data_IF_296135567107
#
_entry.id   IF_296135567107
#
_cell.length_a   1.000
_cell.length_b   1.000
_cell.length_c   1.000
_cell.angle_alpha   90.00
_cell.angle_beta   90.00
_cell.angle_gamma   90.00
#
_symmetry.space_group_name_H-M   'P 1'
#
loop_
_entity.id
_entity.type
_entity.pdbx_description
1 polymer ?
#
# COMPACT_ATOMS: atom_id res chain seq x y z
N UNK A 1 16.34 -34.43 0.52
CA UNK A 1 16.39 -34.07 1.82
C UNK A 1 15.44 -32.84 1.79
N UNK A 2 14.02 -33.03 2.21
CA UNK A 2 12.68 -32.26 3.05
C UNK A 2 13.53 -31.25 3.46
N UNK A 3 13.41 -29.89 2.87
CA UNK A 3 13.66 -29.33 3.76
C UNK A 3 11.89 -28.32 4.04
N UNK A 4 12.14 -27.75 5.55
CA UNK A 4 11.37 -27.22 6.03
C UNK A 4 11.08 -25.60 5.14
N UNK A 5 9.63 -25.43 4.85
CA UNK A 5 9.52 -23.81 4.77
C UNK A 5 9.85 -22.72 5.38
N UNK A 6 10.71 -21.76 4.92
CA UNK A 6 11.25 -21.00 5.52
C UNK A 6 9.91 -19.54 6.18
N UNK A 7 8.92 -20.48 5.69
CA UNK A 7 7.62 -18.91 6.31
C UNK A 7 7.24 -19.91 7.23
N UNK A 8 6.40 -21.29 7.23
CA UNK A 8 5.54 -21.65 7.76
C UNK A 8 6.07 -23.00 7.96
N UNK A 9 7.54 -23.56 8.28
CA UNK A 9 7.68 -24.82 9.05
C UNK A 9 7.66 -25.96 7.94
N UNK A 10 6.19 -25.92 6.92
CA UNK A 10 5.64 -26.73 6.46
C UNK A 10 6.95 -27.76 5.27
N UNK A 11 6.82 -28.86 4.93
CA UNK A 11 7.73 -29.32 3.95
C UNK A 11 7.54 -28.58 2.48
N UNK A 12 9.00 -27.60 2.12
CA UNK A 12 9.20 -27.35 0.85
C UNK A 12 10.18 -28.34 -0.11
N UNK A 13 9.21 -28.54 -1.40
CA UNK A 13 10.12 -29.26 -2.08
C UNK A 13 11.50 -28.53 -2.59
N UNK A 14 12.49 -29.34 -2.72
CA UNK A 14 13.31 -28.89 -3.43
C UNK A 14 12.89 -28.43 -5.34
N UNK A 15 13.76 -27.67 -5.91
CA UNK A 15 14.69 -26.47 -5.14
C UNK A 15 13.78 -25.24 -4.62
N UNK A 16 12.60 -25.26 -3.85
CA UNK A 16 12.26 -24.15 -3.35
C UNK A 16 12.62 -24.03 -2.07
N UNK A 17 12.34 -22.95 -1.88
CA UNK A 17 12.92 -22.78 0.16
C UNK A 17 11.46 -21.84 0.70
N UNK A 18 10.56 -22.09 0.16
CA UNK A 18 8.77 -22.28 0.37
C UNK A 18 7.72 -22.88 -0.20
N UNK A 19 7.12 -23.70 0.46
CA UNK A 19 5.68 -24.51 0.11
C UNK A 19 5.20 -23.54 -0.87
N UNK A 20 4.38 -24.66 -1.11
CA UNK A 20 3.46 -24.23 -2.40
C UNK A 20 2.60 -23.30 -1.86
N UNK A 21 1.88 -23.56 -1.22
CA UNK A 21 1.38 -22.22 -0.07
C UNK A 21 1.69 -20.85 -0.16
N UNK A 22 2.79 -21.17 0.76
CA UNK A 22 3.56 -19.76 0.63
C UNK A 22 3.84 -19.16 -0.80
N UNK A 23 4.54 -20.09 -1.62
CA UNK A 23 5.02 -19.29 -3.17
C UNK A 23 3.49 -18.65 -3.71
N UNK A 24 2.52 -19.48 -3.60
CA UNK A 24 1.21 -18.86 -4.20
C UNK A 24 0.26 -17.39 -3.47
N UNK A 25 1.15 -17.04 -1.69
CA UNK A 25 0.88 -16.39 -1.11
C UNK A 25 2.18 -14.94 -1.41
N UNK A 26 3.28 -15.43 -1.94
CA UNK A 26 4.12 -14.70 -2.56
C UNK A 26 3.58 -13.59 -3.69
N UNK A 27 3.27 -14.68 -4.64
CA UNK A 27 2.64 -14.31 -5.83
C UNK A 27 1.71 -13.25 -5.99
N UNK A 28 0.70 -13.61 -4.48
CA UNK A 28 -0.59 -12.71 -4.80
C UNK A 28 -0.18 -10.98 -3.92
N UNK A 29 0.79 -10.98 -2.67
CA UNK A 29 0.59 -10.04 -2.41
C UNK A 29 2.21 -9.40 -3.30
N UNK A 30 2.82 -9.43 -3.81
CA UNK A 30 3.50 -9.03 -5.34
C UNK A 30 2.28 -8.06 -5.84
N UNK A 31 1.19 -8.98 -6.57
CA UNK A 31 -0.07 -8.45 -7.48
C UNK A 31 -0.72 -7.04 -6.48
N UNK A 32 -1.11 -7.58 -4.99
CA UNK A 32 -1.47 -6.73 -3.85
C UNK A 32 -0.65 -5.46 -4.04
N UNK A 33 0.36 -5.40 -3.84
CA UNK A 33 1.44 -4.80 -3.83
C UNK A 33 1.47 -3.74 -4.63
N UNK A 34 1.63 -4.05 -6.25
CA UNK A 34 1.33 -3.53 -7.43
C UNK A 34 0.35 -2.42 -7.71
N UNK A 35 -0.81 -3.04 -7.23
CA UNK A 35 -2.10 -2.05 -6.82
C UNK A 35 -2.10 -1.10 -6.14
N UNK A 36 -1.78 -1.54 -4.69
CA UNK A 36 -1.24 -0.50 -3.72
C UNK A 36 -0.39 0.88 -3.86
N UNK A 37 0.79 0.50 -4.97
CA UNK A 37 1.86 1.26 -5.22
C UNK A 37 1.07 2.24 -6.50
N UNK A 38 0.31 1.87 -7.36
CA UNK A 38 -0.45 2.76 -7.97
C UNK A 38 -1.02 3.89 -7.39
N UNK A 39 -2.15 3.39 -6.66
CA UNK A 39 -2.77 4.17 -5.89
C UNK A 39 -2.32 5.12 -4.50
N UNK A 40 -1.40 4.70 -3.99
CA UNK A 40 -0.03 5.37 -3.01
C UNK A 40 0.52 6.21 -4.05
N UNK A 41 0.90 6.42 -5.47
CA UNK A 41 1.10 7.12 -5.97
C UNK A 41 0.54 8.37 -6.38
N UNK A 42 -0.74 8.13 -6.56
CA UNK A 42 -1.83 8.68 -7.19
C UNK A 42 -2.18 9.46 -5.80
N UNK A 43 -2.11 9.04 -4.33
CA UNK A 43 -2.36 9.96 -3.14
C UNK A 43 -1.08 10.67 -2.91
N UNK A 44 0.39 10.42 -3.09
CA UNK A 44 1.33 11.14 -2.64
C UNK A 44 1.33 12.64 -4.14
N UNK A 45 0.88 12.20 -5.28
CA UNK A 45 0.83 13.25 -6.31
C UNK A 45 -0.54 14.17 -6.06
N UNK A 46 -1.28 13.41 -5.13
CA UNK A 46 -2.56 14.09 -4.98
C UNK A 46 -3.69 14.17 -5.85
N UNK A 47 -3.16 13.40 -7.12
CA UNK A 47 -4.15 13.69 -7.91
C UNK A 47 -5.58 13.02 -7.21
N UNK A 48 -6.05 12.12 -6.45
CA UNK A 48 -7.10 12.12 -5.68
C UNK A 48 -7.05 13.47 -4.93
N UNK A 49 -8.05 14.13 -5.20
CA UNK A 49 -8.51 15.19 -4.21
C UNK A 49 -9.48 14.43 -3.71
N UNK A 50 -9.37 14.06 -2.49
CA UNK A 50 -10.46 13.70 -1.45
C UNK A 50 -10.67 15.37 -1.00
N UNK A 51 -11.85 15.55 -2.07
CA UNK A 51 -12.57 16.77 -1.51
C UNK A 51 -13.33 16.19 0.08
N UNK A 52 -12.29 17.19 1.26
CA UNK A 52 -12.68 17.52 2.16
C UNK A 52 -14.31 18.62 1.81
N UNK A 53 -15.75 17.72 1.82
CA UNK A 53 -16.89 18.99 1.79
C UNK A 53 -17.28 19.35 3.09
N UNK A 54 -16.56 20.58 2.85
CA UNK A 54 -16.90 21.51 3.86
C UNK A 54 -15.45 22.74 4.32
N UNK A 55 -14.44 22.74 3.70
CA UNK A 55 -13.10 23.43 3.83
C UNK A 55 -13.74 24.60 2.74
N UNK A 56 -14.89 25.24 3.01
CA UNK A 56 -14.79 26.35 2.40
C UNK A 56 -14.44 27.75 3.07
N UNK A 57 -13.58 27.65 3.78
CA UNK A 57 -13.08 28.47 4.73
C UNK A 57 -11.75 29.60 3.67
N UNK A 58 -12.21 30.45 3.30
CA UNK A 58 -11.00 31.08 2.66
C UNK A 58 -9.61 30.85 3.16
N UNK A 59 -8.36 30.56 2.77
CA UNK A 59 -7.46 29.96 3.43
C UNK A 59 -6.69 31.53 4.32
N UNK A 60 -6.68 32.37 5.16
CA UNK A 60 -6.05 32.92 6.37
C UNK A 60 -4.91 32.43 6.21
N UNK A 61 -4.00 33.19 5.27
CA UNK A 61 -2.68 33.59 6.04
C UNK A 61 -1.51 32.78 6.14
N UNK A 62 -1.87 30.90 5.49
CA UNK A 62 -1.03 29.97 6.15
C UNK A 62 -0.43 29.88 4.51
N UNK A 63 1.04 29.46 4.67
CA UNK A 63 1.86 28.50 3.09
C UNK A 63 0.81 27.71 2.65
N UNK A 64 1.13 28.10 0.86
CA UNK A 64 -0.29 26.77 0.17
C UNK A 64 0.63 25.50 0.72
N UNK A 65 -0.58 24.93 0.89
CA UNK A 65 -0.49 23.46 0.86
C UNK A 65 0.82 22.50 0.06
N UNK A 66 1.52 21.93 0.86
CA UNK A 66 2.45 21.31 -0.18
C UNK A 66 2.21 21.11 -1.31
N UNK A 67 2.05 20.73 -2.64
CA UNK A 67 2.24 20.06 -3.87
C UNK A 67 1.90 19.02 -3.95
N UNK A 68 2.96 18.01 -2.64
CA UNK A 68 2.90 16.64 -2.89
C UNK A 68 2.79 15.79 -1.04
N UNK A 69 1.99 14.88 -1.34
CA UNK A 69 1.63 14.41 0.14
C UNK A 69 3.41 13.61 0.18
N UNK A 70 3.92 14.24 1.49
CA UNK A 70 5.41 13.90 2.07
C UNK A 70 5.19 12.52 1.97
N UNK A 71 4.45 12.02 3.05
CA UNK A 71 4.80 10.90 4.01
C UNK A 71 3.92 9.92 3.12
N UNK A 72 2.93 9.97 1.72
CA UNK A 72 2.56 9.26 1.36
C UNK A 72 4.02 8.67 0.26
N UNK A 73 4.75 10.26 0.06
CA UNK A 73 5.59 9.87 -0.82
C UNK A 73 7.01 9.23 -0.16
N UNK A 74 7.13 9.38 0.56
CA UNK A 74 8.37 8.45 1.86
C UNK A 74 7.79 6.80 1.64
N UNK A 75 6.49 6.75 2.53
CA UNK A 75 6.11 5.22 2.23
C UNK A 75 6.22 4.85 0.66
N UNK A 76 6.23 5.31 -0.78
CA UNK A 76 6.80 4.94 -1.65
C UNK A 76 8.58 4.89 -1.47
N UNK A 77 8.84 5.68 -1.81
CA UNK A 77 10.25 5.60 -1.63
C UNK A 77 10.67 4.77 -0.71
N UNK A 78 10.68 4.13 0.42
CA UNK A 78 10.90 2.92 0.90
C UNK A 78 10.65 1.79 0.57
N UNK A 79 9.55 1.88 0.17
CA UNK A 79 8.72 0.54 -0.31
C UNK A 79 9.42 0.24 -1.69
N UNK A 80 10.02 0.99 -2.16
CA UNK A 80 10.74 0.94 -4.07
C UNK A 80 12.37 0.43 -3.02
N UNK A 81 12.89 1.29 -2.16
CA UNK A 81 14.38 0.96 -2.03
C UNK A 81 13.97 -0.94 -1.77
N UNK A 82 13.06 -1.29 -0.72
CA UNK A 82 13.06 -2.79 -0.37
C UNK A 82 12.41 -3.46 -1.27
N UNK A 83 12.09 -3.32 -2.26
CA UNK A 83 11.61 -3.92 -3.65
C UNK A 83 13.12 -4.56 -4.43
N UNK A 84 13.88 -3.26 -4.41
CA UNK A 84 15.25 -3.05 -5.32
C UNK A 84 16.21 -3.88 -4.25
N UNK A 85 15.93 -4.56 -2.87
CA UNK A 85 17.07 -5.30 -2.36
C UNK A 85 16.52 -6.63 -2.38
N UNK A 86 15.11 -6.89 -2.51
CA UNK A 86 14.66 -7.94 -3.06
C UNK A 86 14.80 -8.42 -4.30
N UNK A 87 15.06 -7.80 -5.22
CA UNK A 87 15.31 -7.82 -6.76
C UNK A 87 16.98 -8.17 -6.58
N UNK A 88 17.63 -7.42 -6.04
CA UNK A 88 19.13 -7.55 -5.83
C UNK A 88 19.45 -8.82 -5.68
N UNK A 89 19.05 -9.51 -4.45
CA UNK A 89 18.65 -11.53 -4.25
C UNK A 89 18.32 -12.27 -5.37
N UNK A 90 18.10 -11.64 -6.64
CA UNK A 90 17.99 -12.97 -7.72
C UNK A 90 19.28 -11.99 -8.88
N UNK A 91 20.24 -11.78 -8.49
CA UNK A 91 21.29 -11.03 -9.54
C UNK A 91 20.67 -10.11 -10.00
N UNK A 92 20.04 -9.34 -10.22
CA UNK A 92 19.56 -8.03 -10.90
C UNK A 92 20.45 -7.22 -10.17
N UNK A 93 21.60 -6.30 -10.87
CA UNK A 93 22.43 -5.59 -10.47
C UNK A 93 21.56 -3.61 -10.59
N UNK A 94 20.83 -3.75 -11.54
CA UNK A 94 20.36 -2.72 -12.01
C UNK A 94 18.98 -2.40 -11.12
N UNK A 95 19.05 -1.09 -10.69
CA UNK A 95 17.61 -0.27 -9.77
C UNK A 95 16.73 0.21 -10.81
N UNK A 96 15.69 -0.58 -11.26
CA UNK A 96 15.01 -0.20 -12.11
C UNK A 96 13.68 0.28 -11.16
N UNK A 97 13.02 1.38 -11.26
CA UNK A 97 11.91 1.71 -10.69
C UNK A 97 10.70 0.51 -10.45
N UNK A 98 10.23 0.66 -9.54
CA UNK A 98 9.32 -0.08 -8.98
C UNK A 98 7.53 -1.22 -9.92
N UNK A 99 7.69 -0.04 -11.05
CA UNK A 99 6.99 -0.54 -11.78
C UNK A 99 7.49 -1.55 -13.00
N UNK A 100 8.45 -1.11 -13.09
CA UNK A 100 9.26 -2.52 -13.74
C UNK A 100 9.56 -3.32 -13.17
N UNK A 101 9.96 -3.76 -11.69
CA UNK A 101 10.39 -4.70 -10.72
C UNK A 101 8.89 -5.71 -10.49
N UNK A 102 7.60 -4.86 -10.77
CA UNK A 102 6.54 -5.50 -10.01
C UNK A 102 5.70 -5.98 -11.69
N UNK A 103 6.21 -5.27 -12.64
CA UNK A 103 5.22 -6.06 -14.14
C UNK A 103 6.39 -6.78 -13.96
N UNK A 104 7.53 -7.34 -14.03
CA UNK A 104 8.26 -8.67 -14.67
C UNK A 104 8.64 -8.94 -13.04
N UNK A 105 7.92 -9.48 -12.14
CA UNK A 105 7.44 -10.27 -10.92
C UNK A 105 7.19 -11.24 -11.57
N UNK A 106 6.32 -11.31 -12.04
CA UNK A 106 5.61 -13.22 -12.54
C UNK A 106 6.58 -13.80 -13.38
N UNK A 107 7.79 -13.28 -14.03
CA UNK A 107 8.87 -13.84 -14.43
C UNK A 107 9.96 -14.53 -13.55
N UNK A 108 10.23 -13.66 -12.47
CA UNK A 108 11.25 -13.35 -11.72
C UNK A 108 10.57 -14.57 -10.05
N UNK A 109 9.26 -14.92 -10.52
CA UNK A 109 8.85 -15.49 -9.35
C UNK A 109 9.27 -16.45 -8.40
N UNK A 110 9.98 -17.26 -9.58
CA UNK A 110 10.86 -18.66 -9.50
C UNK A 110 12.32 -18.46 -8.55
N UNK A 111 12.74 -17.36 -8.51
CA UNK A 111 14.03 -16.80 -8.49
C UNK A 111 14.01 -16.44 -6.95
N UNK A 112 13.13 -15.37 -6.76
CA UNK A 112 12.65 -15.11 -5.77
C UNK A 112 12.37 -16.20 -4.70
N UNK A 113 11.35 -17.25 -5.32
CA UNK A 113 10.90 -18.35 -4.34
C UNK A 113 12.03 -19.35 -3.71
N UNK A 114 13.40 -19.33 -4.78
CA UNK A 114 14.51 -19.84 -4.71
C UNK A 114 15.46 -19.42 -3.18
N UNK A 115 15.39 -17.71 -3.87
CA UNK A 115 16.12 -16.88 -2.59
C UNK A 115 16.25 -17.38 -1.80
N UNK A 116 17.80 -17.48 -0.67
CA UNK A 116 18.35 -17.73 0.52
C UNK A 116 17.14 -17.18 1.76
N UNK A 117 16.78 -15.68 1.61
CA UNK A 117 16.07 -14.66 2.38
C UNK A 117 14.14 -15.03 1.78
N UNK A 118 13.75 -15.66 1.12
CA UNK A 118 12.51 -15.83 0.66
C UNK A 118 11.25 -15.97 1.97
N UNK A 119 11.54 -16.29 2.74
CA UNK A 119 10.60 -16.28 3.77
C UNK A 119 10.90 -14.59 4.44
N UNK A 120 12.09 -14.28 4.86
CA UNK A 120 11.73 -13.01 5.15
C UNK A 120 10.88 -11.89 4.11
N UNK A 121 11.06 -11.71 2.83
CA UNK A 121 10.72 -11.23 1.81
C UNK A 121 9.19 -11.47 2.01
N UNK A 122 8.48 -12.61 1.99
CA UNK A 122 6.95 -13.01 2.55
C UNK A 122 6.24 -11.70 3.41
N UNK A 123 7.46 -11.93 4.77
CA UNK A 123 7.00 -11.53 5.88
C UNK A 123 6.76 -10.21 5.59
N UNK A 124 7.92 -9.52 5.25
CA UNK A 124 7.92 -7.99 4.18
C UNK A 124 6.92 -7.31 3.06
N UNK A 125 6.74 -8.15 2.86
CA UNK A 125 5.66 -8.21 1.61
C UNK A 125 4.51 -8.00 2.10
N UNK A 126 4.16 -8.80 2.98
CA UNK A 126 3.14 -8.18 3.83
C UNK A 126 2.70 -7.30 4.78
N UNK A 127 3.89 -6.76 5.57
CA UNK A 127 3.88 -5.33 6.19
C UNK A 127 4.01 -4.35 5.19
N UNK A 128 4.28 -4.37 4.50
CA UNK A 128 4.24 -3.23 3.13
C UNK A 128 3.00 -3.24 3.21
N UNK A 129 2.04 -4.27 2.16
CA UNK A 129 0.79 -3.94 2.17
C UNK A 129 -0.23 -3.97 2.86
N UNK A 130 0.06 -3.79 4.57
CA UNK A 130 -0.46 -3.57 5.52
C UNK A 130 -0.35 -1.67 5.49
N UNK A 131 0.69 -1.43 5.70
CA UNK A 131 1.52 -0.20 5.97
C UNK A 131 0.59 0.98 5.06
N UNK A 132 0.70 0.04 3.87
CA UNK A 132 0.17 0.96 2.75
C UNK A 132 -1.25 1.46 2.18
N UNK A 133 -2.25 0.29 3.00
CA UNK A 133 -3.47 0.06 2.95
C UNK A 133 -4.29 1.49 3.41
N UNK A 134 -4.10 2.19 4.61
CA UNK A 134 -4.61 2.68 5.35
C UNK A 134 -4.43 4.56 5.04
N UNK A 135 -3.28 4.48 3.86
CA UNK A 135 -3.04 5.52 3.32
C UNK A 135 -4.01 5.43 2.21
N UNK A 136 -4.16 4.18 1.63
CA UNK A 136 -4.87 4.52 0.00
C UNK A 136 -6.64 4.53 1.04
N UNK A 137 -6.73 3.36 1.65
CA UNK A 137 -8.15 2.94 1.89
C UNK A 137 -9.09 4.73 2.79
N UNK A 138 -8.53 5.59 2.41
CA UNK A 138 -9.28 6.61 2.69
C UNK A 138 -10.68 7.20 1.86
N UNK A 139 -11.68 6.08 1.97
CA UNK A 139 -13.04 6.27 1.64
C UNK A 139 -13.33 7.52 2.25
N UNK A 140 -14.01 8.85 1.80
CA UNK A 140 -14.79 9.14 2.30
C UNK A 140 -15.58 8.40 3.29
N UNK A 141 -15.42 8.95 4.42
CA UNK A 141 -16.69 9.02 5.29
C UNK A 141 -17.92 8.94 4.77
N UNK A 142 -19.01 8.01 4.40
CA UNK A 142 -19.78 8.49 4.19
C UNK A 142 -20.88 9.44 4.79
N UNK A 143 -20.52 10.71 4.88
CA UNK A 143 -21.41 11.41 5.77
C UNK A 143 -22.82 11.42 5.06
N UNK A 144 -23.67 11.58 6.40
CA UNK A 144 -25.32 11.30 6.39
C UNK A 144 -25.69 12.65 6.50
N UNK A 145 -26.68 13.17 5.51
CA UNK A 145 -27.40 13.89 5.86
C UNK A 145 -28.15 13.71 6.81
N UNK A 146 -28.45 14.67 7.98
CA UNK A 146 -28.89 14.29 9.25
C UNK A 146 -29.92 15.25 9.43
N UNK A 147 -29.97 15.89 9.04
CA UNK A 147 -31.20 17.44 8.95
C UNK A 147 -30.40 18.59 8.43
N UNK A 148 -31.26 19.48 8.64
CA UNK A 148 -30.93 21.19 7.95
C UNK A 148 -30.98 21.77 9.69
N UNK A 149 -29.66 23.18 9.11
CA UNK A 149 -29.41 23.52 10.50
C UNK A 149 -30.53 24.75 10.58
N UNK A 150 -31.22 24.36 12.01
CA UNK A 150 -32.21 25.91 12.23
C UNK A 150 -32.13 27.13 11.75
N UNK A 151 -31.18 27.67 12.13
CA UNK A 151 -30.55 28.73 11.69
C UNK A 151 -30.23 29.07 10.47
N UNK A 152 -29.52 28.54 9.85
CA UNK A 152 -29.09 28.74 7.88
C UNK A 152 -29.40 28.40 7.41
N UNK A 153 -30.46 27.21 7.25
CA UNK A 153 -31.01 26.52 6.42
C UNK A 153 -30.26 25.33 5.30
N UNK A 154 -29.19 25.32 5.64
CA UNK A 154 -27.82 24.20 5.32
C UNK A 154 -27.73 23.36 5.77
N UNK A 155 -27.40 21.89 4.63
CA UNK A 155 -27.48 20.78 5.41
C UNK A 155 -26.91 20.32 6.22
N UNK A 156 -26.86 19.87 7.49
CA UNK A 156 -26.07 19.08 8.50
C UNK A 156 -25.58 17.35 8.22
N UNK A 157 -24.42 17.19 7.67
CA UNK A 157 -23.81 16.34 7.63
C UNK A 157 -23.04 16.11 9.23
N UNK A 158 -23.10 14.30 9.18
CA UNK A 158 -22.50 13.96 9.99
C UNK A 158 -21.46 13.01 9.82
N UNK A 159 -20.63 12.22 9.93
CA UNK A 159 -20.05 10.94 9.87
C UNK A 159 -20.66 9.78 10.90
N UNK A 160 -21.10 8.78 9.97
CA UNK A 160 -21.80 7.59 10.59
C UNK A 160 -21.00 7.02 11.86
N UNK A 161 -21.75 6.84 12.86
CA UNK A 161 -21.41 6.84 14.06
C UNK A 161 -21.55 8.00 15.20
N UNK A 162 -21.44 9.38 14.52
CA UNK A 162 -21.38 10.57 15.26
C UNK A 162 -22.50 11.14 15.89
N UNK A 163 -22.84 11.22 17.49
CA UNK A 163 -24.03 11.68 17.83
C UNK A 163 -24.31 12.85 17.80
N UNK A 164 -24.83 13.94 17.07
CA UNK A 164 -24.71 15.56 17.35
C UNK A 164 -25.74 15.46 18.37
N UNK A 165 -24.99 16.58 19.40
CA UNK A 165 -25.92 17.00 20.30
C UNK A 165 -26.42 18.64 19.94
N UNK A 166 -27.77 18.20 19.49
CA UNK A 166 -28.43 19.68 19.17
C UNK A 166 -28.36 20.58 20.64
#
# INVERSE_FOLDING_TARGET
MDRNCQNCDKPAEAPWTLCKTCRREYARLLHRLRVNLHLLQAVARREYRLSEPGAGGRPQGGDAPAPINLHAQDMLDQTEDGLQDMWNETGVESRPRWQTLLRDAPRRLPDLCRASRSGHWLTWLTHACERIEPLIDRRPRSRRIVGMCPECGREVLAAKGETLRL
#
